data_IF_004274870868
#
_entry.id   IF_004274870868
#
_cell.length_a   1.000
_cell.length_b   1.000
_cell.length_c   1.000
_cell.angle_alpha   90.00
_cell.angle_beta   90.00
_cell.angle_gamma   90.00
#
_symmetry.space_group_name_H-M   'P 1'
#
loop_
_entity.id
_entity.type
_entity.pdbx_description
1 polymer ?
#
# COMPACT_ATOMS: atom_id res chain seq x y z
N UNK A 1 16.64 13.63 -21.62
CA UNK A 1 16.51 13.67 -22.93
C UNK A 1 14.64 13.36 -23.56
N UNK A 2 14.95 12.04 -23.30
CA UNK A 2 13.42 11.85 -23.38
C UNK A 2 11.98 12.12 -23.15
N UNK A 3 12.26 12.42 -21.71
CA UNK A 3 11.01 13.43 -21.04
C UNK A 3 11.08 14.56 -22.00
N UNK A 4 11.86 15.41 -21.97
CA UNK A 4 11.78 16.87 -23.08
C UNK A 4 11.38 16.51 -24.45
N UNK A 5 11.29 15.45 -24.94
CA UNK A 5 10.66 14.71 -25.92
C UNK A 5 9.54 14.62 -26.20
N UNK A 6 8.91 13.81 -24.94
CA UNK A 6 7.47 13.94 -24.17
C UNK A 6 6.49 14.92 -24.36
N UNK A 7 7.44 15.90 -23.46
CA UNK A 7 6.61 17.01 -23.14
C UNK A 7 6.27 18.14 -24.29
N UNK A 8 6.37 17.83 -25.48
CA UNK A 8 5.73 18.43 -26.54
C UNK A 8 4.91 18.05 -27.47
N UNK A 9 4.82 16.22 -27.17
CA UNK A 9 3.54 15.63 -27.63
C UNK A 9 2.57 14.95 -26.97
N UNK A 10 2.86 15.15 -25.78
CA UNK A 10 1.93 14.73 -24.79
C UNK A 10 1.08 15.75 -24.16
N UNK A 11 -0.15 16.00 -23.89
CA UNK A 11 -0.72 17.00 -23.50
C UNK A 11 -1.23 16.82 -21.72
N UNK A 12 -1.22 17.42 -20.99
CA UNK A 12 -1.73 16.76 -19.85
C UNK A 12 -2.63 17.90 -19.69
N UNK A 13 -3.57 18.19 -18.73
CA UNK A 13 -4.60 19.20 -18.36
C UNK A 13 -4.33 20.52 -18.78
N UNK A 14 -5.66 21.10 -18.58
CA UNK A 14 -5.10 22.63 -18.86
C UNK A 14 -4.38 23.05 -18.05
N UNK A 15 -3.27 24.20 -18.18
CA UNK A 15 -3.01 24.77 -16.86
C UNK A 15 -3.47 25.92 -16.41
N UNK A 16 -4.28 25.18 -15.26
CA UNK A 16 -4.61 25.91 -14.12
C UNK A 16 -4.01 26.12 -12.78
N UNK A 17 -3.66 27.21 -12.64
CA UNK A 17 -3.08 27.75 -11.20
C UNK A 17 -4.39 27.13 -10.12
N UNK A 18 -3.46 26.30 -8.86
CA UNK A 18 -4.68 25.96 -7.90
C UNK A 18 -5.44 27.32 -7.47
N UNK A 19 -6.68 27.93 -7.46
CA UNK A 19 -7.13 28.72 -7.00
C UNK A 19 -8.07 28.77 -6.20
N UNK A 20 -7.54 27.97 -4.67
CA UNK A 20 -8.27 28.08 -3.83
C UNK A 20 -7.30 27.98 -2.24
N UNK A 21 -7.47 27.98 -1.08
CA UNK A 21 -6.18 28.41 -0.28
C UNK A 21 -5.19 27.85 0.10
N UNK A 22 -4.11 28.69 -0.10
CA UNK A 22 -2.91 28.14 -0.17
C UNK A 22 -2.00 27.99 0.90
N UNK A 23 -2.96 28.55 2.16
CA UNK A 23 -2.34 27.63 3.58
C UNK A 23 -2.69 26.59 4.00
N UNK A 24 -3.93 26.47 3.43
CA UNK A 24 -5.23 25.29 3.89
C UNK A 24 -3.83 24.13 2.59
N UNK A 25 -3.76 24.13 1.34
CA UNK A 25 -3.28 23.59 0.73
C UNK A 25 -1.09 22.98 1.09
N UNK A 26 -0.98 24.13 1.37
CA UNK A 26 0.60 23.74 2.39
C UNK A 26 -0.01 22.51 3.73
N UNK A 27 -0.77 23.05 4.51
CA UNK A 27 -1.50 22.38 5.36
C UNK A 27 -1.47 20.86 5.62
N UNK A 28 -2.26 20.90 4.16
CA UNK A 28 -3.05 19.22 3.66
C UNK A 28 -1.65 18.49 3.27
N UNK A 29 -0.58 19.21 2.50
CA UNK A 29 0.73 19.06 1.64
C UNK A 29 1.19 18.05 3.11
N UNK A 30 1.38 19.05 3.95
CA UNK A 30 2.02 18.60 5.44
C UNK A 30 1.18 17.30 5.68
N UNK A 31 -0.15 16.95 5.76
CA UNK A 31 -0.50 15.45 6.16
C UNK A 31 -0.29 14.46 5.45
N UNK A 32 -0.20 14.70 3.71
CA UNK A 32 -0.31 14.01 2.84
C UNK A 32 1.27 13.08 3.37
N UNK A 33 1.88 14.26 3.39
CA UNK A 33 3.72 13.53 3.06
C UNK A 33 3.90 12.67 4.54
N UNK A 34 3.16 13.24 5.70
CA UNK A 34 3.13 12.67 6.74
C UNK A 34 2.46 11.49 6.88
N UNK A 35 1.45 10.86 6.12
CA UNK A 35 1.21 10.16 6.05
C UNK A 35 1.34 8.67 5.40
N UNK A 36 2.08 9.07 3.93
CA UNK A 36 3.12 8.57 2.92
C UNK A 36 4.30 7.96 3.28
N UNK A 37 4.69 8.73 4.53
CA UNK A 37 5.72 8.33 5.11
C UNK A 37 5.37 7.35 6.12
N UNK A 38 4.55 7.49 6.38
CA UNK A 38 4.62 6.27 7.64
C UNK A 38 3.71 5.14 6.96
N UNK A 39 3.30 4.99 5.79
CA UNK A 39 2.57 3.94 5.00
C UNK A 39 4.27 3.13 4.57
N UNK A 40 4.97 3.73 4.17
CA UNK A 40 6.39 3.29 3.66
C UNK A 40 7.05 2.86 4.66
N UNK A 41 7.23 3.36 5.38
CA UNK A 41 7.95 2.35 6.74
C UNK A 41 7.04 1.57 7.32
N UNK A 42 6.09 0.93 7.34
CA UNK A 42 4.82 0.18 7.59
C UNK A 42 5.38 -0.83 6.35
N UNK A 43 5.58 -0.94 5.66
CA UNK A 43 5.45 -1.38 4.11
C UNK A 43 7.32 -1.94 4.15
N UNK A 44 8.19 -1.42 4.80
CA UNK A 44 9.25 -1.66 5.45
C UNK A 44 9.47 -2.68 6.31
N UNK A 45 8.76 -1.86 7.30
CA UNK A 45 8.86 -3.22 8.38
C UNK A 45 7.71 -4.30 8.34
N UNK A 46 6.98 -4.74 7.00
CA UNK A 46 6.51 -5.73 6.75
C UNK A 46 7.43 -6.37 5.83
N UNK A 47 8.37 -5.58 5.00
CA UNK A 47 9.44 -6.80 4.71
C UNK A 47 10.55 -7.37 5.51
N UNK A 48 10.76 -7.06 6.46
CA UNK A 48 11.62 -6.90 6.82
C UNK A 48 11.16 -8.28 7.71
N UNK A 49 10.06 -8.13 8.28
CA UNK A 49 9.18 -9.48 9.15
C UNK A 49 9.03 -10.21 8.12
N UNK A 50 8.86 -10.70 6.74
CA UNK A 50 8.93 -11.69 6.13
C UNK A 50 10.40 -12.35 5.16
N UNK A 51 11.10 -11.39 5.11
CA UNK A 51 12.70 -12.10 5.65
C UNK A 51 12.85 -12.56 6.98
N UNK A 52 12.40 -12.13 8.25
CA UNK A 52 12.94 -12.78 9.28
C UNK A 52 11.90 -14.18 9.41
N UNK A 53 10.70 -14.31 8.69
CA UNK A 53 10.29 -15.89 8.54
C UNK A 53 11.01 -16.85 7.34
N UNK A 54 11.31 -16.14 6.26
CA UNK A 54 12.24 -16.90 5.21
C UNK A 54 13.51 -17.17 5.65
N UNK A 55 14.27 -16.74 6.40
CA UNK A 55 15.45 -16.95 6.77
C UNK A 55 15.96 -16.83 8.41
N UNK A 56 14.59 -17.20 8.83
CA UNK A 56 14.42 -17.85 10.37
C UNK A 56 15.40 -17.11 10.92
N UNK A 57 15.21 -15.85 10.95
CA UNK A 57 15.94 -14.70 11.58
C UNK A 57 15.15 -14.05 12.80
N UNK A 58 15.96 -14.17 14.26
CA UNK A 58 14.95 -13.50 14.97
C UNK A 58 15.62 -11.59 15.08
N UNK A 59 14.60 -11.51 14.20
CA UNK A 59 14.71 -9.26 14.40
C UNK A 59 14.40 -8.76 15.34
N UNK A 60 15.00 -8.20 15.92
CA UNK A 60 14.73 -7.16 16.90
C UNK A 60 14.17 -5.74 16.10
N UNK A 61 12.53 -5.38 16.17
CA UNK A 61 12.41 -4.21 15.18
C UNK A 61 12.33 -2.92 16.06
N UNK A 62 12.52 -3.03 17.19
CA UNK A 62 12.43 -1.85 18.33
C UNK A 62 13.66 -1.73 17.88
N UNK A 63 14.61 -2.57 18.14
CA UNK A 63 16.12 -2.29 18.19
C UNK A 63 16.73 -1.85 16.92
N UNK A 64 16.11 -2.15 15.54
CA UNK A 64 16.39 -1.76 14.19
C UNK A 64 15.84 -0.30 14.20
N UNK A 65 14.49 0.39 14.55
CA UNK A 65 14.47 1.43 14.30
C UNK A 65 15.23 2.58 15.39
N UNK A 66 15.95 1.83 16.68
CA UNK A 66 16.67 2.54 17.48
C UNK A 66 18.01 3.15 16.84
N UNK A 67 18.54 2.22 15.68
CA UNK A 67 19.96 1.98 15.14
C UNK A 67 19.80 3.09 14.13
N UNK A 68 18.38 3.22 13.53
CA UNK A 68 18.05 3.98 11.95
C UNK A 68 17.91 5.40 12.85
N UNK A 69 17.84 6.06 14.23
CA UNK A 69 17.07 7.01 15.03
C UNK A 69 18.78 7.98 15.28
N UNK A 70 19.95 7.16 15.13
CA UNK A 70 21.19 7.72 15.27
C UNK A 70 22.22 7.53 14.14
N UNK A 71 22.75 8.62 13.32
CA UNK A 71 24.16 8.48 12.38
C UNK A 71 23.53 8.43 11.03
N UNK A 72 22.40 7.68 11.06
CA UNK A 72 21.75 8.04 9.68
C UNK A 72 20.80 8.55 9.07
N UNK A 73 21.33 8.70 7.45
CA UNK A 73 20.56 9.61 6.97
C UNK A 73 18.83 10.05 7.05
N UNK A 74 17.84 8.28 7.27
CA UNK A 74 16.82 8.82 7.48
C UNK A 74 16.36 9.15 8.92
N UNK A 75 17.45 9.66 10.15
CA UNK A 75 17.23 9.85 11.43
C UNK A 75 16.01 10.72 11.53
N UNK A 76 15.22 10.65 12.27
CA UNK A 76 13.77 11.28 12.59
C UNK A 76 13.56 11.06 14.07
N UNK A 77 12.82 12.07 14.69
CA UNK A 77 12.00 11.89 15.87
C UNK A 77 10.88 10.97 15.65
N UNK A 78 10.28 10.28 14.31
CA UNK A 78 9.33 9.72 13.99
C UNK A 78 9.91 8.36 14.52
N UNK A 79 11.27 7.85 14.28
CA UNK A 79 11.31 6.34 14.16
C UNK A 79 11.55 6.07 15.97
N UNK A 80 11.72 7.68 16.81
CA UNK A 80 11.09 6.99 18.17
C UNK A 80 10.07 6.78 18.42
N UNK A 81 8.94 6.89 17.63
CA UNK A 81 7.16 6.52 17.68
C UNK A 81 7.16 5.18 17.76
N UNK A 82 8.25 4.69 16.50
CA UNK A 82 8.15 3.36 15.84
C UNK A 82 9.08 2.30 16.88
N UNK A 83 10.07 3.13 17.34
CA UNK A 83 10.55 1.99 18.27
C UNK A 83 9.60 1.81 19.44
N UNK A 84 8.83 2.91 20.34
CA UNK A 84 8.07 3.28 20.96
C UNK A 84 6.81 1.72 20.57
N UNK A 85 6.09 1.94 19.75
CA UNK A 85 5.42 0.62 19.36
C UNK A 85 5.85 -0.72 19.51
N UNK A 86 7.19 -0.55 18.63
CA UNK A 86 8.18 -2.27 19.03
C UNK A 86 8.27 -2.61 20.65
N UNK A 87 8.46 -1.52 21.10
CA UNK A 87 8.72 -1.92 22.17
C UNK A 87 7.55 -2.45 23.20
N UNK A 88 6.24 -1.58 23.12
CA UNK A 88 5.23 -1.88 23.74
C UNK A 88 4.61 -3.13 23.25
N UNK A 89 4.67 -3.38 21.85
CA UNK A 89 4.16 -4.73 21.21
C UNK A 89 5.04 -5.21 20.49
N UNK A 90 6.27 -5.88 20.93
CA UNK A 90 7.44 -7.12 20.12
C UNK A 90 6.87 -7.38 18.48
N UNK A 91 5.93 -8.24 18.91
CA UNK A 91 5.17 -9.04 17.36
C UNK A 91 4.01 -8.26 16.94
N UNK A 92 3.60 -6.74 17.05
CA UNK A 92 2.80 -5.90 16.49
C UNK A 92 3.39 -6.71 14.83
N UNK A 93 2.22 -6.96 13.88
CA UNK A 93 2.36 -7.53 12.84
C UNK A 93 2.68 -6.24 11.81
N UNK A 94 1.68 -4.91 11.88
CA UNK A 94 2.09 -3.91 11.13
C UNK A 94 2.17 -2.82 12.26
N UNK A 95 2.70 -2.07 11.88
CA UNK A 95 3.11 -0.58 12.57
C UNK A 95 1.38 0.42 12.36
N UNK A 96 0.71 -0.26 11.24
CA UNK A 96 -0.97 0.53 11.33
C UNK A 96 -1.77 -0.07 12.12
N UNK A 97 -1.20 -0.93 13.32
CA UNK A 97 -2.13 -1.59 14.21
C UNK A 97 -1.69 -0.91 15.35
N UNK A 98 -0.58 0.25 15.42
CA UNK A 98 -0.37 0.90 16.48
C UNK A 98 -0.94 2.10 16.97
N UNK A 99 -2.03 2.51 18.16
CA UNK A 99 -2.76 3.77 18.06
C UNK A 99 -1.96 5.05 18.13
N UNK A 100 -0.53 4.81 18.09
CA UNK A 100 -0.29 7.06 17.68
C UNK A 100 -0.73 6.64 16.28
N UNK A 101 0.12 5.41 15.42
CA UNK A 101 -0.19 5.62 14.11
C UNK A 101 -1.62 5.86 13.29
N UNK A 102 -2.27 4.78 14.18
CA UNK A 102 -3.68 5.03 13.90
C UNK A 102 -4.25 6.32 14.25
N UNK A 103 -3.85 6.93 15.10
CA UNK A 103 -4.26 8.37 15.23
C UNK A 103 -3.73 9.43 14.37
N UNK A 104 -2.61 9.31 13.90
CA UNK A 104 -1.86 10.36 13.12
C UNK A 104 -2.44 9.54 11.78
N UNK A 105 -2.56 8.71 10.87
CA UNK A 105 -3.30 8.26 9.57
C UNK A 105 -4.82 8.73 9.72
N UNK A 106 -5.51 8.58 10.76
CA UNK A 106 -6.76 9.23 10.73
C UNK A 106 -7.23 10.73 10.78
N UNK A 107 -5.71 11.56 11.31
CA UNK A 107 -6.12 13.19 11.25
C UNK A 107 -5.69 13.78 10.13
N UNK A 108 -4.86 13.04 9.30
CA UNK A 108 -3.97 12.81 8.24
C UNK A 108 -4.96 12.45 6.43
N UNK A 109 -5.82 11.64 6.77
CA UNK A 109 -6.35 11.33 6.11
C UNK A 109 -6.87 12.23 4.84
N UNK A 110 -8.01 13.28 5.23
CA UNK A 110 -8.54 14.17 4.58
C UNK A 110 -7.51 15.03 3.83
N UNK A 111 -6.58 15.58 4.25
CA UNK A 111 -5.74 16.78 3.65
C UNK A 111 -4.87 15.62 2.56
N UNK A 112 -4.21 14.25 3.01
CA UNK A 112 -3.78 13.45 2.23
C UNK A 112 -4.42 13.22 0.87
N UNK A 113 -6.31 12.61 0.93
CA UNK A 113 -6.76 12.60 -0.15
C UNK A 113 -7.32 13.83 -0.79
N UNK A 114 -7.21 14.85 -0.30
CA UNK A 114 -7.29 16.36 -1.10
C UNK A 114 -5.95 16.58 -1.47
N UNK A 115 -4.41 16.11 -1.05
CA UNK A 115 -3.54 16.19 -2.13
C UNK A 115 -3.77 15.32 -3.05
N UNK A 116 -3.60 14.24 -3.03
CA UNK A 116 -3.90 13.31 -4.11
C UNK A 116 -5.01 13.90 -5.16
N UNK A 117 -5.87 14.30 -4.97
CA UNK A 117 -6.82 14.15 -5.51
C UNK A 117 -6.34 15.30 -6.54
N UNK A 118 -6.34 16.63 -5.99
CA UNK A 118 -5.89 17.99 -6.65
C UNK A 118 -4.52 18.03 -7.55
N UNK A 119 -3.66 17.38 -7.34
CA UNK A 119 -2.14 16.31 -7.68
C UNK A 119 -2.34 15.79 -9.11
N UNK A 120 -3.69 15.24 -9.17
CA UNK A 120 -4.30 14.68 -10.19
C UNK A 120 -4.99 15.09 -11.38
N UNK A 121 -5.96 15.98 -10.68
CA UNK A 121 -6.56 17.32 -11.58
C UNK A 121 -5.30 18.41 -11.92
N UNK A 122 -4.65 18.31 -11.49
CA UNK A 122 -3.25 19.45 -12.11
C UNK A 122 -2.61 19.09 -12.79
N UNK A 123 -2.24 17.56 -13.19
CA UNK A 123 -1.68 17.07 -13.70
C UNK A 123 -0.34 16.50 -12.68
N UNK A 124 0.22 16.82 -11.92
CA UNK A 124 1.55 16.82 -11.19
C UNK A 124 1.88 15.59 -10.39
N UNK A 125 2.45 14.56 -11.13
CA UNK A 125 3.19 13.43 -10.68
C UNK A 125 3.18 13.20 -8.88
N UNK A 126 2.81 12.96 -8.29
CA UNK A 126 3.05 12.50 -6.86
C UNK A 126 2.69 10.52 -6.38
N UNK A 127 3.82 10.11 -7.29
CA UNK A 127 3.51 8.42 -7.08
C UNK A 127 3.89 8.03 -5.60
N UNK A 128 4.40 8.40 -5.00
CA UNK A 128 4.24 7.81 -3.41
C UNK A 128 3.71 8.14 -2.52
N UNK A 129 2.85 9.55 -3.15
CA UNK A 129 1.60 9.67 -2.09
C UNK A 129 0.01 8.90 -2.56
N UNK A 130 0.03 9.09 -3.87
CA UNK A 130 -0.73 8.07 -4.63
C UNK A 130 -0.73 6.64 -4.16
N UNK A 131 0.15 6.28 -4.23
CA UNK A 131 1.08 4.82 -4.26
C UNK A 131 0.56 4.52 -3.03
N UNK A 132 1.09 5.16 -1.72
CA UNK A 132 0.92 4.83 0.01
C UNK A 132 -1.07 4.92 -0.11
N UNK A 133 -1.88 6.10 -0.72
CA UNK A 133 -2.68 6.13 -0.03
C UNK A 133 -3.95 4.49 -0.91
N UNK A 134 -3.65 4.20 -2.16
CA UNK A 134 -3.71 2.49 -2.34
C UNK A 134 -3.57 1.64 -1.66
N UNK A 135 -2.35 1.74 -1.34
CA UNK A 135 -1.94 0.59 -0.12
C UNK A 135 -2.85 0.58 1.24
N UNK A 136 -2.90 2.32 1.43
CA UNK A 136 -3.45 2.16 2.50
C UNK A 136 -4.96 1.85 3.19
N UNK A 137 -5.51 2.33 1.50
CA UNK A 137 -7.34 1.82 1.37
C UNK A 137 -6.97 0.55 1.26
N UNK A 138 -6.25 -0.47 0.46
CA UNK A 138 -6.09 -1.86 0.13
C UNK A 138 -6.13 -2.51 1.31
N UNK A 139 -5.56 -2.07 2.01
CA UNK A 139 -5.03 -3.28 3.65
C UNK A 139 -5.92 -2.38 4.60
N UNK A 140 -6.76 -1.75 4.41
CA UNK A 140 -7.83 -1.50 5.19
C UNK A 140 -9.28 -2.38 4.95
N UNK A 141 -9.00 -2.91 3.14
CA UNK A 141 -10.35 -3.25 3.00
C UNK A 141 -10.82 -4.95 3.21
N UNK A 142 -11.39 -5.77 4.03
CA UNK A 142 -11.50 -6.62 3.97
C UNK A 142 -11.96 -7.24 2.71
N UNK A 143 -12.73 -7.26 1.89
CA UNK A 143 -12.73 -7.72 0.77
C UNK A 143 -12.18 -6.63 -0.71
N UNK A 144 -11.48 -7.33 -0.96
CA UNK A 144 -10.67 -6.59 -2.38
C UNK A 144 -11.58 -7.54 -3.57
N UNK A 145 -11.17 -6.49 -5.28
CA UNK A 145 -11.92 -7.09 -6.50
C UNK A 145 -10.61 -8.40 -6.82
N UNK A 146 -10.20 -8.88 -6.21
CA UNK A 146 -9.30 -9.94 -6.17
C UNK A 146 -10.11 -10.87 -6.38
N UNK A 147 -11.18 -11.29 -5.85
CA UNK A 147 -12.07 -12.24 -6.22
C UNK A 147 -12.30 -11.99 -8.27
N UNK A 148 -12.24 -10.68 -8.13
CA UNK A 148 -12.67 -11.32 -10.06
C UNK A 148 -11.51 -11.42 -10.78
N UNK A 149 -10.07 -11.50 -10.31
CA UNK A 149 -8.89 -11.58 -10.75
C UNK A 149 -9.01 -13.03 -10.51
N UNK A 150 -9.31 -13.72 -9.77
CA UNK A 150 -9.43 -15.47 -9.18
C UNK A 150 -10.83 -15.83 -10.34
N UNK A 151 -11.37 -15.43 -10.56
CA UNK A 151 -12.75 -15.71 -11.80
C UNK A 151 -12.77 -15.09 -12.86
N UNK A 152 -11.27 -14.71 -13.35
CA UNK A 152 -10.94 -14.22 -14.93
C UNK A 152 -9.26 -15.31 -14.65
N UNK A 153 -8.66 -15.82 -14.17
CA UNK A 153 -7.92 -16.69 -14.13
C UNK A 153 -8.63 -18.47 -14.20
N UNK A 154 -9.54 -18.09 -13.36
CA UNK A 154 -10.67 -19.70 -13.87
C UNK A 154 -11.29 -19.40 -15.13
N UNK A 155 -11.64 -18.38 -15.43
CA UNK A 155 -12.01 -18.31 -17.09
C UNK A 155 -11.70 -18.67 -17.97
N UNK A 156 -10.56 -17.92 -18.21
CA UNK A 156 -9.57 -18.63 -19.15
C UNK A 156 -8.14 -19.57 -19.14
N UNK A 157 -8.25 -20.02 -18.05
CA UNK A 157 -7.12 -20.92 -17.52
C UNK A 157 -7.59 -21.98 -16.85
N UNK A 158 -8.61 -21.86 -16.44
CA UNK A 158 -8.92 -23.39 -15.56
C UNK A 158 -8.49 -23.66 -14.09
N UNK A 159 -7.59 -22.22 -13.96
CA UNK A 159 -7.04 -21.87 -12.82
C UNK A 159 -7.28 -22.02 -11.23
N UNK A 160 -9.13 -22.30 -11.10
CA UNK A 160 -9.78 -22.51 -10.11
C UNK A 160 -9.24 -21.28 -9.14
N UNK A 161 -10.55 -21.35 -7.98
CA UNK A 161 -10.70 -20.40 -6.88
C UNK A 161 -11.25 -20.63 -5.90
N UNK A 162 -10.92 -20.28 -4.46
CA UNK A 162 -11.76 -20.63 -3.07
C UNK A 162 -12.77 -20.12 -2.70
N UNK A 163 -13.84 -20.23 -2.17
CA UNK A 163 -15.15 -19.71 -1.76
C UNK A 163 -14.98 -18.96 -0.41
N UNK A 164 -15.20 -18.11 -0.48
CA UNK A 164 -15.39 -17.44 1.58
C UNK A 164 -15.63 -18.27 2.37
N UNK A 165 -16.49 -19.08 2.01
CA UNK A 165 -17.07 -20.01 2.77
C UNK A 165 -16.45 -21.15 2.99
N UNK A 166 -15.29 -21.97 2.35
CA UNK A 166 -14.61 -22.57 1.76
C UNK A 166 -13.34 -22.51 1.88
N UNK A 167 -13.15 -22.29 2.29
CA UNK A 167 -11.35 -21.61 2.44
C UNK A 167 -10.44 -23.04 2.13
N UNK A 168 -9.82 -23.29 1.60
CA UNK A 168 -8.41 -25.02 1.18
C UNK A 168 -9.56 -25.51 -0.16
N UNK A 169 -10.74 -24.98 -0.20
CA UNK A 169 -11.32 -26.16 -1.76
C UNK A 169 -11.25 -25.56 -2.58
N UNK A 170 -10.72 -26.07 -3.93
CA UNK A 170 -10.86 -25.60 -4.66
C UNK A 170 -11.92 -25.69 -6.42
N UNK A 171 -12.66 -24.59 -6.28
CA UNK A 171 -13.20 -24.69 -7.88
C UNK A 171 -13.47 -24.35 -8.86
N UNK A 172 -13.63 -25.17 -9.85
CA UNK A 172 -13.18 -24.97 -11.03
C UNK A 172 -15.05 -24.31 -11.15
N UNK A 173 -15.12 -23.66 -12.40
CA UNK A 173 -16.36 -22.95 -12.78
C UNK A 173 -16.61 -23.12 -14.10
N UNK A 174 -17.43 -24.11 -14.94
CA UNK A 174 -17.38 -23.73 -16.36
C UNK A 174 -18.55 -23.09 -16.56
N UNK A 175 -17.58 -21.58 -17.06
CA UNK A 175 -17.90 -20.29 -17.45
C UNK A 175 -19.05 -20.19 -18.49
N UNK A 176 -18.45 -21.07 -19.77
CA UNK A 176 -18.58 -20.71 -21.28
C UNK A 176 -20.14 -21.37 -21.18
N UNK A 177 -20.51 -22.24 -20.47
CA UNK A 177 -21.68 -23.51 -20.39
C UNK A 177 -21.10 -24.65 -21.38
N UNK A 178 -20.11 -24.64 -22.32
CA UNK A 178 -19.50 -25.21 -23.70
C UNK A 178 -18.30 -25.92 -23.02
N UNK A 179 -17.14 -25.45 -21.99
CA UNK A 179 -15.95 -26.03 -22.17
C UNK A 179 -16.17 -27.03 -21.43
N UNK A 180 -15.42 -28.10 -21.22
CA UNK A 180 -15.37 -29.00 -20.38
C UNK A 180 -15.22 -28.65 -18.42
N UNK A 181 -15.59 -29.60 -17.79
CA UNK A 181 -15.37 -29.64 -15.96
C UNK A 181 -13.74 -30.12 -15.73
N UNK A 182 -12.80 -29.38 -16.74
CA UNK A 182 -11.59 -29.77 -16.66
C UNK A 182 -10.33 -28.73 -15.79
N UNK A 183 -10.01 -28.69 -14.91
CA UNK A 183 -9.74 -28.01 -14.20
C UNK A 183 -7.67 -27.69 -14.89
N UNK A 184 -6.82 -26.90 -14.56
CA UNK A 184 -5.50 -26.61 -14.76
C UNK A 184 -4.89 -27.41 -13.94
N UNK A 185 -4.95 -28.27 -12.79
CA UNK A 185 -4.70 -28.32 -11.82
C UNK A 185 -3.54 -29.55 -12.14
N UNK A 186 -2.14 -29.18 -11.23
CA UNK A 186 -1.34 -30.37 -11.21
C UNK A 186 -2.23 -31.31 -11.09
N UNK A 187 -2.00 -32.89 -12.04
CA UNK A 187 -1.66 -34.21 -11.48
C UNK A 187 -1.06 -34.41 -10.40
N UNK A 188 -1.72 -34.28 -9.00
CA UNK A 188 -1.58 -34.99 -7.75
C UNK A 188 -1.32 -36.40 -8.42
N UNK A 189 -0.04 -36.87 -8.38
CA UNK A 189 0.34 -37.97 -8.50
C UNK A 189 0.67 -38.92 -6.70
#
# INVERSE_FOLDING_TARGET
DERTRASKVLAGPKAQRYAGDRQQFIFYLGQALYAAKIISYAQGFMLLREAAKEFKWNLNYGGIALMWKGGCIIRSAFLGDIKSAYVKQPNIESLLFDPFFQKALTDAQDGWRFVAANSALLGIPTPAITTALSFYDGYRTERLPANLLQAQRDYFGAHTYELLERPGEWVHTNWTGRGGNVSSSTYDA
#
